data_IF_418802972119
#
_entry.id   IF_418802972119
#
_cell.length_a   1.000
_cell.length_b   1.000
_cell.length_c   1.000
_cell.angle_alpha   90.00
_cell.angle_beta   90.00
_cell.angle_gamma   90.00
#
_symmetry.space_group_name_H-M   'P 1'
#
loop_
_entity.id
_entity.type
_entity.pdbx_description
1 polymer ?
#
# COMPACT_ATOMS: atom_id res chain seq x y z
N UNK A 1 18.22 -1.72 -7.86
CA UNK A 1 17.87 -1.78 -6.38
C UNK A 1 17.54 -3.53 -6.03
N UNK A 2 17.91 -3.34 -5.20
CA UNK A 2 18.14 -5.01 -4.54
C UNK A 2 16.86 -5.80 -4.76
N UNK A 3 15.53 -5.75 -4.02
CA UNK A 3 14.55 -6.76 -4.10
C UNK A 3 13.66 -6.76 -5.49
N UNK A 4 14.13 -5.53 -6.67
CA UNK A 4 13.93 -5.90 -7.80
C UNK A 4 14.63 -6.62 -8.72
N UNK A 5 15.97 -6.46 -8.01
CA UNK A 5 17.15 -7.55 -8.94
C UNK A 5 16.79 -8.90 -8.30
N UNK A 6 16.61 -9.51 -6.91
CA UNK A 6 16.12 -10.53 -6.58
C UNK A 6 14.95 -11.01 -6.93
N UNK A 7 13.82 -10.30 -7.63
CA UNK A 7 12.86 -10.53 -8.18
C UNK A 7 13.04 -11.22 -10.07
N UNK A 8 13.78 -10.45 -10.30
CA UNK A 8 14.19 -10.87 -11.73
C UNK A 8 15.35 -11.65 -11.69
N UNK A 9 15.98 -12.61 -10.99
CA UNK A 9 16.79 -13.46 -11.00
C UNK A 9 15.84 -14.61 -10.69
N UNK A 10 14.62 -13.89 -9.82
CA UNK A 10 14.05 -15.53 -9.23
C UNK A 10 12.93 -16.04 -10.36
N UNK A 11 13.01 -14.61 -11.45
CA UNK A 11 11.63 -14.93 -12.33
C UNK A 11 12.32 -15.78 -13.45
N UNK A 12 13.75 -15.50 -13.59
CA UNK A 12 14.81 -15.94 -14.67
C UNK A 12 14.79 -17.26 -14.25
N UNK A 13 15.16 -18.06 -13.09
CA UNK A 13 15.50 -19.08 -12.69
C UNK A 13 14.45 -19.92 -12.53
N UNK A 14 13.16 -19.66 -12.51
CA UNK A 14 11.81 -20.17 -12.66
C UNK A 14 11.62 -20.75 -14.18
N UNK A 15 11.73 -19.82 -15.17
CA UNK A 15 11.37 -19.38 -16.36
C UNK A 15 12.48 -20.65 -16.95
N UNK A 16 13.84 -20.51 -16.59
CA UNK A 16 14.78 -21.28 -17.02
C UNK A 16 14.70 -23.21 -16.63
N UNK A 17 14.22 -23.54 -15.13
CA UNK A 17 13.68 -24.61 -14.95
C UNK A 17 12.32 -25.11 -15.49
N UNK A 18 11.78 -24.55 -16.08
CA UNK A 18 10.10 -24.54 -16.62
C UNK A 18 9.74 -23.65 -17.77
N UNK A 19 11.02 -24.07 -18.73
CA UNK A 19 10.28 -23.14 -20.02
C UNK A 19 9.04 -22.55 -20.76
N UNK A 20 8.37 -23.97 -20.44
CA UNK A 20 6.98 -24.28 -21.33
C UNK A 20 5.84 -23.80 -20.24
N UNK A 21 6.29 -23.34 -18.71
CA UNK A 21 5.67 -23.12 -17.81
C UNK A 21 4.68 -21.46 -17.92
N UNK A 22 3.83 -21.14 -17.52
CA UNK A 22 2.92 -20.26 -17.78
C UNK A 22 3.66 -18.70 -17.53
N UNK A 23 3.35 -17.64 -18.34
CA UNK A 23 3.77 -16.14 -17.76
C UNK A 23 5.33 -15.93 -18.44
N UNK A 24 5.47 -14.52 -18.62
CA UNK A 24 6.52 -14.42 -19.58
C UNK A 24 7.94 -13.90 -17.84
N UNK A 25 8.77 -13.70 -18.54
CA UNK A 25 9.87 -13.32 -17.44
C UNK A 25 9.73 -12.29 -16.48
N UNK A 26 9.03 -11.43 -17.34
CA UNK A 26 7.94 -9.87 -16.54
C UNK A 26 6.95 -9.84 -15.62
N UNK A 27 6.26 -10.91 -16.26
CA UNK A 27 4.94 -11.20 -15.11
C UNK A 27 5.47 -11.69 -14.04
N UNK A 28 6.35 -12.81 -14.02
CA UNK A 28 6.95 -13.28 -12.79
C UNK A 28 7.46 -12.45 -11.93
N UNK A 29 8.39 -11.32 -12.56
CA UNK A 29 9.09 -10.85 -11.88
C UNK A 29 8.20 -9.42 -11.58
N UNK A 30 7.09 -9.26 -11.80
CA UNK A 30 5.71 -8.27 -11.06
C UNK A 30 5.15 -9.48 -9.97
N UNK A 31 4.73 -10.15 -10.23
CA UNK A 31 4.07 -11.11 -9.24
C UNK A 31 5.17 -11.35 -7.90
N UNK A 32 6.26 -12.04 -8.26
CA UNK A 32 7.55 -12.76 -7.25
C UNK A 32 7.97 -10.85 -6.19
N UNK A 33 7.93 -9.53 -7.14
CA UNK A 33 8.09 -8.38 -6.18
C UNK A 33 7.34 -7.80 -5.89
N UNK A 34 5.73 -8.48 -5.74
CA UNK A 34 4.68 -7.90 -5.06
C UNK A 34 4.75 -8.65 -3.65
N UNK A 35 5.14 -9.73 -4.02
CA UNK A 35 5.38 -10.89 -2.66
C UNK A 35 6.48 -10.70 -2.01
N UNK A 36 7.34 -10.49 -2.51
CA UNK A 36 9.10 -9.73 -1.54
C UNK A 36 8.73 -8.74 -1.07
N UNK A 37 7.90 -7.72 -1.66
CA UNK A 37 7.48 -6.38 -1.04
C UNK A 37 7.00 -6.38 0.19
N UNK A 38 5.74 -7.29 0.13
CA UNK A 38 4.65 -7.46 1.18
C UNK A 38 5.46 -8.15 2.67
N UNK A 39 6.23 -8.67 2.18
CA UNK A 39 7.48 -9.83 3.60
C UNK A 39 8.24 -9.28 4.02
N UNK A 40 8.95 -8.15 2.93
CA UNK A 40 9.82 -7.19 3.25
C UNK A 40 9.23 -5.85 4.66
N UNK A 41 8.41 -5.26 4.21
CA UNK A 41 7.07 -4.59 4.69
C UNK A 41 6.95 -4.88 5.94
N UNK A 42 6.82 -6.35 6.08
CA UNK A 42 6.52 -7.20 7.39
C UNK A 42 7.26 -7.38 8.42
N UNK A 43 8.30 -7.88 7.33
CA UNK A 43 9.53 -7.88 8.10
C UNK A 43 10.56 -6.70 9.06
N UNK A 44 10.70 -5.40 8.23
CA UNK A 44 10.98 -4.17 8.32
C UNK A 44 9.78 -3.30 9.81
N UNK A 45 8.73 -3.45 9.33
CA UNK A 45 7.87 -2.87 10.44
C UNK A 45 8.13 -3.85 11.87
N UNK A 46 7.75 -4.96 12.05
CA UNK A 46 8.54 -5.96 13.25
C UNK A 46 9.90 -5.14 13.35
N UNK A 47 10.74 -4.87 12.66
CA UNK A 47 12.04 -4.13 13.09
C UNK A 47 12.08 -2.80 13.92
N UNK A 48 11.28 -2.00 13.31
CA UNK A 48 11.53 -0.76 13.35
C UNK A 48 10.18 -0.77 14.08
N UNK A 49 9.11 -1.35 14.36
CA UNK A 49 8.32 -1.10 15.25
C UNK A 49 8.50 -1.56 16.94
N UNK A 50 9.81 -2.68 16.60
CA UNK A 50 10.37 -3.08 18.26
C UNK A 50 11.76 -2.26 18.56
N UNK A 51 12.19 -1.31 17.70
CA UNK A 51 13.13 -0.11 17.68
C UNK A 51 12.77 0.73 18.52
N UNK A 52 11.21 1.35 18.27
CA UNK A 52 10.11 2.11 18.73
C UNK A 52 9.67 1.80 20.00
N UNK A 53 9.52 0.66 20.48
CA UNK A 53 8.70 0.14 21.28
C UNK A 53 7.13 0.51 20.98
N UNK A 54 6.90 0.11 19.52
CA UNK A 54 5.56 0.54 19.27
C UNK A 54 5.05 -0.59 18.00
N UNK A 55 5.76 -1.69 18.27
CA UNK A 55 4.90 -3.19 17.90
C UNK A 55 3.61 -3.29 16.82
N UNK A 56 2.75 -3.08 18.09
CA UNK A 56 1.80 -3.48 17.84
C UNK A 56 0.75 -2.40 16.92
N UNK A 57 1.00 -0.95 17.45
CA UNK A 57 0.41 0.20 16.71
C UNK A 57 1.34 -0.01 15.33
N UNK A 58 2.17 -0.27 15.12
CA UNK A 58 2.58 -0.37 13.63
C UNK A 58 2.23 -1.50 12.71
N UNK A 59 2.07 -2.46 13.46
CA UNK A 59 1.32 -3.43 12.32
C UNK A 59 -0.36 -3.32 12.08
N UNK A 60 -0.85 -2.15 13.41
CA UNK A 60 -2.14 -2.07 13.21
C UNK A 60 -2.21 -1.03 12.35
N UNK A 61 -1.35 0.25 12.18
CA UNK A 61 -1.22 1.42 11.10
C UNK A 61 -1.00 0.48 9.78
N UNK A 62 0.16 -0.44 9.36
CA UNK A 62 0.38 -0.97 8.61
C UNK A 62 -0.86 -2.01 7.87
N UNK A 63 -1.33 -2.56 8.50
CA UNK A 63 -2.70 -3.26 8.05
C UNK A 63 -3.86 -2.37 7.56
N UNK A 64 -4.27 -1.14 8.38
CA UNK A 64 -5.06 -0.29 8.02
C UNK A 64 -4.93 0.32 6.64
N UNK A 65 -3.28 0.81 6.63
CA UNK A 65 -2.97 1.40 5.39
C UNK A 65 -3.76 0.24 4.28
N UNK A 66 -2.61 -0.91 4.40
CA UNK A 66 -2.66 -1.70 3.39
C UNK A 66 -4.36 -2.18 3.29
N UNK A 67 -5.13 -2.40 3.90
CA UNK A 67 -6.38 -2.87 3.45
C UNK A 67 -7.22 -1.54 3.00
N UNK A 68 -6.96 -0.02 3.22
CA UNK A 68 -7.59 0.96 2.21
C UNK A 68 -6.91 0.96 1.07
N UNK A 69 -5.31 0.20 0.71
CA UNK A 69 -4.94 0.89 -0.48
C UNK A 69 -5.56 0.02 -1.41
N UNK A 70 -5.65 -1.57 -0.78
CA UNK A 70 -6.26 -2.20 -1.74
C UNK A 70 -7.48 -2.23 -2.94
N UNK A 71 -8.26 -1.07 -1.92
CA UNK A 71 -9.78 -0.42 -2.82
C UNK A 71 -9.40 0.66 -3.17
N UNK A 72 -8.61 1.94 -2.48
CA UNK A 72 -8.03 3.34 -3.25
C UNK A 72 -7.21 2.94 -4.25
N UNK A 73 -6.39 2.15 -4.37
CA UNK A 73 -4.93 2.09 -5.42
C UNK A 73 -3.96 3.30 -4.99
N UNK A 74 -3.37 4.22 -5.58
CA UNK A 74 -2.49 5.00 -5.24
C UNK A 74 -0.91 4.67 -5.73
N UNK A 75 -0.26 5.25 -6.06
CA UNK A 75 1.57 5.38 -6.17
C UNK A 75 2.48 4.30 -5.55
N UNK A 76 2.67 3.12 -6.88
CA UNK A 76 3.95 2.28 -6.37
C UNK A 76 5.29 2.63 -6.84
N UNK A 77 5.71 2.64 -5.62
CA UNK A 77 6.96 3.37 -5.73
C UNK A 77 8.04 1.53 -6.11
N UNK A 78 9.58 1.99 -6.28
CA UNK A 78 10.17 0.91 -6.78
C UNK A 78 9.79 0.10 -5.41
N UNK A 79 10.22 -1.71 -5.63
CA UNK A 79 9.60 -2.48 -4.11
C UNK A 79 10.76 -2.31 -3.25
N UNK A 80 12.03 -2.26 -3.47
CA UNK A 80 12.92 -2.02 -2.31
C UNK A 80 12.61 -0.89 -1.33
N UNK A 81 12.11 0.62 -1.99
CA UNK A 81 11.77 1.53 -1.47
C UNK A 81 10.31 1.49 -1.07
N UNK A 82 9.19 1.43 -1.61
CA UNK A 82 8.41 1.03 -0.98
C UNK A 82 8.09 0.00 0.38
N UNK A 83 8.83 -0.93 0.10
CA UNK A 83 9.38 -1.59 1.55
C UNK A 83 9.62 -0.90 2.68
N UNK A 84 10.56 -0.25 2.32
CA UNK A 84 11.79 0.73 3.40
C UNK A 84 10.52 1.53 4.02
N UNK A 85 10.11 2.34 3.34
CA UNK A 85 9.29 3.94 3.46
C UNK A 85 7.73 3.42 4.09
N UNK A 86 7.23 2.17 3.56
CA UNK A 86 6.20 1.75 4.20
C UNK A 86 6.44 1.23 5.45
N UNK A 87 7.23 1.04 5.74
CA UNK A 87 7.65 0.19 7.21
C UNK A 87 7.79 1.23 8.03
N UNK A 88 9.21 2.03 7.74
CA UNK A 88 9.01 3.51 8.33
C UNK A 88 8.17 4.18 9.12
N UNK A 89 7.22 4.38 7.73
CA UNK A 89 6.07 5.52 8.13
C UNK A 89 4.99 4.49 8.94
N UNK A 90 4.79 3.26 8.65
CA UNK A 90 4.15 2.34 9.74
C UNK A 90 4.49 2.74 11.01
N UNK A 91 5.63 2.24 11.19
CA UNK A 91 6.25 2.30 12.86
C UNK A 91 6.46 3.98 13.54
N UNK A 92 6.37 5.02 12.75
CA UNK A 92 6.24 6.64 13.04
C UNK A 92 5.31 6.70 13.74
N UNK A 93 3.97 6.11 12.69
CA UNK A 93 2.39 6.95 12.94
C UNK A 93 2.46 6.51 14.42
N UNK A 94 2.56 5.59 15.11
CA UNK A 94 1.85 5.48 16.83
C UNK A 94 2.55 6.07 17.38
N UNK A 95 3.58 6.87 17.12
CA UNK A 95 4.35 8.14 18.12
C UNK A 95 3.88 8.92 18.17
N UNK A 96 2.79 9.82 17.10
CA UNK A 96 2.51 11.00 16.88
C UNK A 96 1.50 10.83 17.48
N UNK A 97 0.64 12.08 18.35
CA UNK A 97 -0.30 11.96 19.35
C UNK A 97 -1.27 13.23 18.40
N UNK A 98 -2.85 13.04 18.48
CA UNK A 98 -3.37 14.83 17.94
C UNK A 98 -4.57 14.40 18.85
N UNK A 99 -4.93 15.54 19.22
CA UNK A 99 -6.45 16.08 19.66
C UNK A 99 -7.84 15.12 18.73
N UNK A 100 -8.35 14.75 19.63
CA UNK A 100 -9.67 14.60 19.15
C UNK A 100 -10.25 15.26 17.88
N UNK A 101 -10.17 16.76 17.75
CA UNK A 101 -10.34 17.73 16.75
C UNK A 101 -9.66 17.16 15.80
N UNK A 102 -8.61 17.13 16.03
CA UNK A 102 -7.40 17.16 14.63
C UNK A 102 -7.48 15.51 14.17
N UNK A 103 -7.41 15.06 15.11
CA UNK A 103 -8.14 13.49 14.42
C UNK A 103 -9.39 13.33 13.42
N UNK A 104 -10.32 14.13 14.01
CA UNK A 104 -11.53 14.41 13.20
C UNK A 104 -11.30 15.14 11.89
N UNK A 105 -10.88 16.05 12.05
CA UNK A 105 -9.97 17.13 10.56
C UNK A 105 -9.20 16.24 9.81
N UNK A 106 -7.99 15.53 10.00
CA UNK A 106 -7.55 14.61 8.99
C UNK A 106 -8.28 13.58 8.50
N UNK A 107 -9.38 13.28 9.46
CA UNK A 107 -10.27 11.96 8.78
C UNK A 107 -10.98 12.41 8.06
N UNK A 108 -11.70 13.57 7.83
CA UNK A 108 -12.80 14.16 7.26
C UNK A 108 -12.20 14.85 5.87
N UNK A 109 -10.57 15.12 5.61
CA UNK A 109 -9.98 15.41 4.77
C UNK A 109 -9.65 14.41 3.58
N UNK A 110 -9.28 13.19 4.03
CA UNK A 110 -9.15 11.74 4.02
C UNK A 110 -10.02 10.98 3.18
N UNK A 111 -11.56 11.25 3.79
CA UNK A 111 -12.74 10.73 3.29
C UNK A 111 -12.68 11.61 1.89
N UNK A 112 -13.27 12.94 2.26
CA UNK A 112 -13.01 13.62 1.04
C UNK A 112 -12.52 13.24 0.10
N UNK A 113 -10.93 13.38 0.22
CA UNK A 113 -10.27 13.00 -1.16
C UNK A 113 -10.50 11.53 -1.56
N UNK A 114 -10.53 10.44 -0.52
CA UNK A 114 -11.10 9.10 -1.23
C UNK A 114 -12.52 9.19 -1.83
N UNK A 115 -13.15 10.13 -1.52
CA UNK A 115 -14.84 10.19 -2.43
C UNK A 115 -14.05 11.13 -3.62
N UNK A 116 -13.26 11.94 -3.82
CA UNK A 116 -12.97 12.88 -5.13
C UNK A 116 -11.63 11.83 -5.96
N UNK A 117 -11.19 10.95 -5.47
CA UNK A 117 -10.09 10.48 -6.43
C UNK A 117 -10.12 8.93 -6.33
N UNK A 118 -10.93 8.54 -5.20
CA UNK A 118 -10.66 6.94 -5.68
C UNK A 118 -11.69 6.45 -6.61
N UNK A 119 -10.79 5.16 -6.84
CA UNK A 119 -9.90 4.48 -7.28
C UNK A 119 -9.38 4.92 -8.08
N UNK A 120 -8.22 5.37 -7.64
CA UNK A 120 -6.82 5.48 -8.55
C UNK A 120 -5.96 4.48 -9.02
N UNK A 121 -5.75 3.83 -10.08
CA UNK A 121 -4.87 2.88 -10.22
C UNK A 121 -3.76 3.39 -11.24
N UNK A 122 -2.49 3.41 -11.01
CA UNK A 122 -1.05 4.10 -11.16
C UNK A 122 -0.71 3.08 -12.17
N UNK A 123 -1.50 1.59 -12.28
CA UNK A 123 -0.38 0.81 -12.81
C UNK A 123 -2.08 -0.34 -13.56
N UNK A 124 -1.91 -1.13 -14.57
CA UNK A 124 -2.96 -1.95 -14.56
C UNK A 124 -2.94 -2.90 -14.19
N UNK A 125 -4.39 -2.48 -13.58
CA UNK A 125 -5.09 -3.81 -12.77
C UNK A 125 -5.94 -4.83 -12.84
N UNK A 126 -5.96 -6.33 -12.72
CA UNK A 126 -6.85 -7.05 -13.05
C UNK A 126 -8.47 -6.27 -12.79
N UNK A 127 -9.23 -6.00 -14.44
CA UNK A 127 -10.63 -5.59 -13.77
C UNK A 127 -11.32 -6.59 -13.24
N UNK A 128 -12.14 -6.33 -11.87
CA UNK A 128 -12.42 -7.03 -11.14
C UNK A 128 -14.37 -6.70 -11.07
N UNK A 129 -15.54 -7.70 -11.04
CA UNK A 129 -16.53 -7.54 -11.17
C UNK A 129 -17.20 -6.59 -9.77
N UNK A 130 -15.93 -6.35 -8.66
CA UNK A 130 -16.37 -5.83 -7.86
C UNK A 130 -15.53 -4.10 -8.00
N UNK A 131 -15.21 -4.02 -8.83
CA UNK A 131 -14.43 -2.75 -8.93
C UNK A 131 -15.33 -1.58 -8.70
N UNK A 132 -16.77 -1.47 -9.28
CA UNK A 132 -17.51 -0.28 -9.28
C UNK A 132 -18.01 -0.19 -7.49
N UNK A 133 -17.33 -0.43 -6.85
CA UNK A 133 -17.55 -0.83 -5.33
C UNK A 133 -16.52 -0.31 -4.68
N UNK A 134 -15.31 -0.77 -4.90
CA UNK A 134 -14.09 -0.22 -4.18
C UNK A 134 -14.16 1.15 -3.92
N UNK A 135 -14.75 2.37 -4.56
CA UNK A 135 -14.61 3.64 -4.00
C UNK A 135 -15.78 3.52 -2.59
N UNK A 136 -17.09 3.13 -2.40
CA UNK A 136 -17.21 2.63 -1.68
C UNK A 136 -17.22 2.59 -0.31
N UNK A 137 -16.45 1.06 -0.31
CA UNK A 137 -15.53 0.22 -0.09
C UNK A 137 -14.71 1.31 0.98
N UNK A 138 -13.81 1.72 -0.19
CA UNK A 138 -12.47 2.77 0.68
C UNK A 138 -13.15 4.00 1.11
N UNK A 139 -13.91 4.48 0.77
CA UNK A 139 -14.91 5.61 2.10
C UNK A 139 -15.18 5.10 3.29
N UNK A 140 -16.35 4.06 3.42
CA UNK A 140 -16.64 3.28 4.12
C UNK A 140 -15.47 2.72 4.99
N UNK A 141 -14.18 2.47 4.71
CA UNK A 141 -13.09 2.02 5.65
C UNK A 141 -12.40 3.17 5.89
N UNK A 142 -12.46 4.59 5.24
CA UNK A 142 -11.79 5.77 6.20
C UNK A 142 -13.30 6.44 7.16
N UNK A 143 -14.32 6.35 6.80
CA UNK A 143 -15.53 6.61 7.46
C UNK A 143 -15.60 5.82 8.51
N UNK A 144 -15.27 4.66 9.00
CA UNK A 144 -15.54 4.03 10.35
C UNK A 144 -14.73 5.00 11.43
N UNK A 145 -13.24 5.51 10.98
CA UNK A 145 -12.51 6.35 11.93
C UNK A 145 -13.33 7.75 12.29
N UNK A 146 -14.50 8.38 11.94
CA UNK A 146 -14.81 9.25 12.82
C UNK A 146 -16.15 8.51 13.82
N UNK A 147 -15.87 7.33 13.97
CA UNK A 147 -16.70 6.61 15.24
C UNK A 147 -15.67 6.38 15.86
N UNK A 148 -14.59 5.79 15.82
CA UNK A 148 -13.47 5.17 16.35
C UNK A 148 -12.54 5.92 16.75
N UNK A 149 -12.72 7.25 16.03
CA UNK A 149 -11.76 8.38 16.29
C UNK A 149 -10.32 7.94 16.73
N UNK A 150 -9.77 7.51 16.48
CA UNK A 150 -8.71 6.66 16.23
C UNK A 150 -7.52 7.44 15.58
N UNK A 151 -6.31 7.68 16.34
CA UNK A 151 -5.23 8.42 15.77
C UNK A 151 -4.60 8.16 14.54
N UNK A 152 -3.85 6.30 15.03
CA UNK A 152 -3.43 5.54 14.30
C UNK A 152 -4.11 5.47 12.68
N UNK A 153 -5.48 5.07 13.05
CA UNK A 153 -6.45 4.98 11.56
C UNK A 153 -6.41 6.69 10.83
N UNK A 154 -6.64 7.50 11.60
CA UNK A 154 -6.72 9.15 10.85
C UNK A 154 -5.24 9.16 10.12
N UNK A 155 -3.69 8.52 10.97
CA UNK A 155 -2.76 9.07 10.14
C UNK A 155 -2.55 8.16 8.92
N UNK A 156 -2.97 6.93 8.98
CA UNK A 156 -2.29 5.94 8.27
C UNK A 156 -3.55 5.95 6.96
N UNK A 157 -5.01 6.69 7.14
CA UNK A 157 -5.99 6.93 6.01
C UNK A 157 -5.20 8.17 5.17
N UNK A 158 -4.76 8.94 6.43
CA UNK A 158 -4.34 10.08 5.65
C UNK A 158 -3.06 10.12 4.59
N UNK A 159 -1.92 9.29 5.50
CA UNK A 159 -0.98 8.86 4.54
C UNK A 159 -1.42 7.86 2.66
N UNK A 160 -2.68 7.41 3.14
CA UNK A 160 -3.08 6.45 1.53
C UNK A 160 -3.70 7.34 0.94
N UNK A 161 -4.77 8.41 1.41
CA UNK A 161 -5.49 9.57 0.92
C UNK A 161 -4.22 10.26 -0.42
N UNK A 162 -3.19 10.82 0.76
CA UNK A 162 -2.25 11.50 -0.39
C UNK A 162 -1.92 10.56 -1.75
N UNK A 163 -1.46 9.59 -1.37
CA UNK A 163 -1.12 8.48 -2.61
C UNK A 163 -1.79 8.21 -3.69
N UNK A 164 -3.43 8.79 -3.75
CA UNK A 164 -4.22 8.66 -4.54
C UNK A 164 -4.35 9.87 -5.22
N UNK A 165 -4.04 11.18 -4.51
CA UNK A 165 -4.07 12.23 -5.56
C UNK A 165 -3.59 12.27 -6.78
N UNK A 166 -3.89 12.76 -7.84
CA UNK A 166 -3.66 12.93 -9.53
C UNK A 166 -1.92 13.65 -9.30
N UNK A 167 -1.38 14.06 -8.35
CA UNK A 167 -0.20 15.10 -8.41
C UNK A 167 1.46 14.25 -9.02
N UNK A 168 1.01 12.51 -8.91
CA UNK A 168 2.35 11.48 -9.22
C UNK A 168 1.85 11.30 -10.47
N UNK A 169 3.27 11.82 -11.06
CA UNK A 169 3.63 10.65 -12.63
C UNK A 169 3.63 9.04 -12.20
N UNK A 170 2.06 8.55 -12.93
CA UNK A 170 2.35 7.27 -13.48
C UNK A 170 3.16 6.69 -13.96
N UNK A 171 3.80 5.24 -13.80
CA UNK A 171 4.82 4.37 -14.85
C UNK A 171 3.85 3.89 -15.91
N UNK A 172 4.57 3.60 -17.15
CA UNK A 172 4.35 3.19 -18.33
C UNK A 172 3.40 1.72 -18.09
N UNK A 173 2.59 1.48 -18.96
CA UNK A 173 1.77 0.08 -19.18
C UNK A 173 2.88 -0.92 -19.04
N UNK A 174 3.21 -2.40 -18.36
CA UNK A 174 3.13 -3.94 -19.05
C UNK A 174 2.45 -3.71 -19.64
N UNK A 175 2.70 -4.21 -20.88
CA UNK A 175 2.01 -5.46 -21.68
C UNK A 175 1.47 -6.81 -21.53
N UNK A 176 0.36 -6.96 -21.09
CA UNK A 176 -0.21 -8.22 -20.22
C UNK A 176 -0.08 -9.11 -21.48
N UNK A 177 0.05 -8.92 -22.72
CA UNK A 177 0.04 -9.88 -23.82
C UNK A 177 0.53 -11.02 -23.67
#
# INVERSE_FOLDING_TARGET
MILESLSKCLATQIKEADPEGPGSIEVLTYGIGLKLNLFTCLVLTALFGTILDTLAGSFFALFSFMALRRFSGGVHLPITLCSIVTAMAASIIPLITMSPSAILCVTTISFVLMLIYAPQYYEAVRRSRWEPWYKWIAACIVGSNFVLVSNILALAFCLQAVLIVPLWKGREEVNWN
#
